data_IF_209784113405
#
_entry.id   IF_209784113405
#
_cell.length_a   1.000
_cell.length_b   1.000
_cell.length_c   1.000
_cell.angle_alpha   90.00
_cell.angle_beta   90.00
_cell.angle_gamma   90.00
#
_symmetry.space_group_name_H-M   'P 1'
#
loop_
_entity.id
_entity.type
_entity.pdbx_description
1 polymer ?
#
# COMPACT_ATOMS: atom_id res chain seq x y z
N UNK A 1 5.08 23.70 -4.54
CA UNK A 1 6.94 22.94 -5.31
C UNK A 1 6.48 21.39 -5.58
N UNK A 2 6.83 20.83 -6.60
CA UNK A 2 6.45 19.41 -7.66
C UNK A 2 6.80 18.99 -6.71
N UNK A 3 6.27 17.59 -6.28
CA UNK A 3 6.66 16.85 -5.48
C UNK A 3 7.52 15.45 -6.75
N UNK A 4 8.24 15.31 -5.99
CA UNK A 4 9.04 14.51 -6.57
C UNK A 4 9.06 12.81 -5.62
N UNK A 5 8.76 11.84 -7.27
CA UNK A 5 8.31 10.77 -6.47
C UNK A 5 9.42 10.18 -5.92
N UNK A 6 9.30 9.50 -5.10
CA UNK A 6 10.66 8.45 -4.73
C UNK A 6 9.89 6.95 -4.69
N UNK A 7 10.41 6.29 -5.99
CA UNK A 7 9.83 4.87 -6.20
C UNK A 7 10.51 3.99 -5.44
N UNK A 8 10.15 3.09 -4.76
CA UNK A 8 10.96 2.99 -3.37
C UNK A 8 11.14 1.32 -3.69
N UNK A 9 12.32 0.57 -4.60
CA UNK A 9 12.74 -0.39 -4.68
C UNK A 9 13.96 -0.19 -3.75
N UNK A 10 14.26 1.37 -3.64
CA UNK A 10 15.43 1.29 -2.59
C UNK A 10 15.57 2.23 -0.84
N UNK A 11 14.05 2.08 -0.35
CA UNK A 11 13.75 2.54 0.82
C UNK A 11 14.59 3.47 1.63
N UNK A 12 14.42 4.44 2.19
CA UNK A 12 15.87 5.07 3.31
C UNK A 12 15.06 3.65 4.07
N UNK A 13 16.34 3.06 4.39
CA UNK A 13 16.76 2.17 5.54
C UNK A 13 16.53 2.34 6.38
N UNK A 14 16.35 3.50 7.10
CA UNK A 14 16.70 4.49 8.62
C UNK A 14 15.57 5.69 8.25
N UNK A 15 15.35 6.22 9.14
CA UNK A 15 14.88 7.52 9.81
C UNK A 15 15.41 8.74 9.38
N UNK A 16 16.76 8.54 9.17
CA UNK A 16 17.65 9.59 8.61
C UNK A 16 17.61 9.58 7.05
N UNK A 17 17.70 9.17 6.70
CA UNK A 17 17.14 8.42 4.71
C UNK A 17 15.91 9.27 4.63
N UNK A 18 15.01 8.77 5.52
CA UNK A 18 13.82 9.17 4.84
C UNK A 18 13.75 11.00 5.70
N UNK A 19 14.23 11.65 6.54
CA UNK A 19 14.34 12.88 6.77
C UNK A 19 15.03 14.27 5.44
N UNK A 20 16.40 13.08 5.35
CA UNK A 20 17.06 13.71 4.34
C UNK A 20 16.68 14.23 3.03
N UNK A 21 15.56 12.70 2.48
CA UNK A 21 14.81 13.05 1.58
C UNK A 21 13.44 13.73 1.33
N UNK A 22 13.32 14.08 2.17
CA UNK A 22 12.18 15.41 2.19
C UNK A 22 12.56 16.57 2.26
N UNK A 23 13.96 16.67 3.06
CA UNK A 23 14.30 17.91 2.99
C UNK A 23 14.65 18.29 1.18
N UNK A 24 14.94 17.60 0.69
CA UNK A 24 15.63 17.57 -0.69
C UNK A 24 14.13 17.80 -1.48
N UNK A 25 13.19 17.73 -0.91
CA UNK A 25 11.83 18.05 -1.64
C UNK A 25 11.07 16.77 -2.21
N UNK A 26 11.30 15.46 -1.53
CA UNK A 26 10.82 14.42 -1.67
C UNK A 26 9.81 14.23 -0.45
N UNK A 27 8.77 14.13 -1.09
CA UNK A 27 7.22 13.99 -0.13
C UNK A 27 5.87 13.14 -0.45
N UNK A 28 6.92 12.03 -1.52
CA UNK A 28 6.08 11.10 -2.05
C UNK A 28 6.53 9.53 -2.31
N UNK A 29 6.06 9.16 -1.22
CA UNK A 29 6.89 7.47 -1.22
C UNK A 29 5.88 6.09 -1.77
N UNK A 30 6.43 5.21 -2.78
CA UNK A 30 5.48 4.31 -3.53
C UNK A 30 6.65 2.84 -2.90
N UNK A 31 5.59 2.00 -2.42
CA UNK A 31 6.39 0.45 -1.79
C UNK A 31 4.76 -0.50 -2.36
N UNK A 32 4.85 -1.65 -1.91
CA UNK A 32 3.95 -3.03 -2.34
C UNK A 32 4.15 -4.09 -1.16
N UNK A 33 3.76 -4.89 -0.59
CA UNK A 33 3.58 -6.27 -0.01
C UNK A 33 4.37 -6.82 -0.46
N UNK A 34 4.68 -7.01 -2.37
CA UNK A 34 5.86 -8.29 -3.13
C UNK A 34 7.40 -7.46 -2.63
N UNK A 35 7.72 -6.25 -2.32
CA UNK A 35 8.93 -5.98 -2.32
C UNK A 35 9.57 -6.01 -1.01
N UNK A 36 10.48 -7.59 -1.19
CA UNK A 36 11.17 -8.48 -0.43
C UNK A 36 10.04 -9.06 0.47
N UNK A 37 9.22 -9.78 0.31
CA UNK A 37 8.00 -9.74 0.55
C UNK A 37 7.62 -9.36 1.98
N UNK A 38 6.98 -8.08 2.28
CA UNK A 38 6.20 -7.85 3.52
C UNK A 38 7.46 -6.78 4.13
N UNK A 39 8.42 -7.20 4.01
CA UNK A 39 9.79 -6.73 4.48
C UNK A 39 10.09 -4.96 4.34
N UNK A 40 9.27 -4.67 3.13
CA UNK A 40 9.54 -3.24 2.42
C UNK A 40 8.81 -2.22 3.04
N UNK A 41 7.67 -2.66 3.05
CA UNK A 41 6.83 -2.15 3.74
C UNK A 41 6.64 -1.64 5.53
N UNK A 42 7.32 -2.86 6.42
CA UNK A 42 8.13 -2.37 7.30
C UNK A 42 9.37 -1.17 7.34
N UNK A 43 9.91 -1.12 6.82
CA UNK A 43 11.18 0.13 6.37
C UNK A 43 10.66 1.33 6.01
N UNK A 44 9.75 1.11 5.24
CA UNK A 44 9.00 2.31 4.53
C UNK A 44 8.23 3.45 6.42
N UNK A 45 7.65 2.05 6.86
CA UNK A 45 6.88 2.43 7.78
C UNK A 45 8.08 3.08 9.05
N UNK A 46 8.97 2.34 9.10
CA UNK A 46 9.97 2.81 10.32
C UNK A 46 10.39 4.38 9.84
N UNK A 47 10.93 4.19 8.57
CA UNK A 47 11.81 5.13 8.52
C UNK A 47 10.57 7.07 8.06
N UNK A 48 9.73 7.02 8.22
CA UNK A 48 8.34 7.84 7.71
C UNK A 48 7.42 8.25 8.75
N UNK A 49 7.76 7.28 9.74
CA UNK A 49 6.70 7.63 11.39
C UNK A 49 7.03 8.88 11.81
N UNK A 50 8.38 9.28 11.92
CA UNK A 50 8.67 10.95 12.35
C UNK A 50 8.18 11.44 11.66
N UNK A 51 7.80 11.66 10.35
CA UNK A 51 6.97 12.46 9.66
C UNK A 51 5.75 12.23 8.23
N UNK A 52 4.76 11.27 9.07
CA UNK A 52 4.29 11.05 8.67
C UNK A 52 3.32 11.87 7.55
N UNK A 53 2.95 12.97 8.68
CA UNK A 53 1.87 13.91 8.11
C UNK A 53 2.58 14.81 7.03
N UNK A 54 3.79 14.68 6.80
CA UNK A 54 4.74 15.64 5.87
C UNK A 54 4.73 14.88 4.29
N UNK A 55 4.60 14.18 4.20
CA UNK A 55 4.40 12.59 3.34
C UNK A 55 3.64 12.10 2.77
N UNK A 56 3.23 11.52 1.35
CA UNK A 56 2.25 10.82 0.90
C UNK A 56 2.71 9.28 0.77
N UNK A 57 2.03 8.12 0.84
CA UNK A 57 2.11 7.04 0.78
C UNK A 57 1.55 6.54 -0.21
N UNK A 58 2.10 5.36 -1.05
CA UNK A 58 1.73 4.46 -1.90
C UNK A 58 1.61 3.14 -1.91
N UNK A 59 0.95 2.16 -1.36
CA UNK A 59 1.00 0.76 -1.44
C UNK A 59 -0.29 -0.05 -2.53
N UNK A 60 0.40 -1.08 -2.88
CA UNK A 60 -0.08 -1.96 -4.14
C UNK A 60 -0.28 -3.72 -3.50
N UNK A 61 -1.74 -4.05 -4.01
CA UNK A 61 -2.20 -5.26 -4.31
C UNK A 61 -2.46 -6.09 -4.95
N UNK A 62 -2.49 -6.91 -5.11
CA UNK A 62 -2.88 -8.25 -6.12
C UNK A 62 -2.32 -9.20 -6.22
N UNK A 63 -0.47 -9.40 -5.62
CA UNK A 63 -0.34 -10.69 -5.90
C UNK A 63 -0.43 -11.64 -5.14
N UNK A 64 -0.56 -13.21 -5.27
CA UNK A 64 -1.00 -14.40 -4.41
C UNK A 64 0.81 -14.98 -3.92
N UNK A 65 0.86 -13.75 -2.93
CA UNK A 65 2.08 -14.10 -2.28
C UNK A 65 1.89 -15.17 -1.15
N UNK A 66 0.99 -15.41 -0.72
CA UNK A 66 1.28 -17.13 -0.06
C UNK A 66 0.66 -18.23 -0.27
N UNK A 67 -0.10 -18.21 -1.87
CA UNK A 67 -0.38 -19.16 -2.72
C UNK A 67 0.40 -19.81 -3.55
N UNK A 68 1.82 -19.47 -3.64
CA UNK A 68 3.09 -20.47 -3.37
C UNK A 68 3.32 -20.50 -4.89
N UNK A 69 2.67 -19.82 -6.10
CA UNK A 69 2.95 -20.26 -7.46
C UNK A 69 2.47 -18.70 -7.99
N UNK A 70 3.50 -17.53 -7.34
CA UNK A 70 3.75 -16.32 -8.07
C UNK A 70 2.44 -16.12 -8.72
N UNK A 71 1.09 -15.81 -8.39
CA UNK A 71 0.21 -15.83 -9.55
C UNK A 71 -0.83 -14.22 -9.00
N UNK A 72 -1.51 -14.05 -9.29
CA UNK A 72 -2.26 -12.47 -9.05
C UNK A 72 -4.01 -13.36 -7.87
N UNK A 73 -3.95 -12.29 -6.78
CA UNK A 73 -5.29 -12.58 -6.67
C UNK A 73 -6.01 -10.84 -5.64
N UNK A 74 -6.72 -10.55 -6.26
CA UNK A 74 -7.39 -9.35 -6.62
C UNK A 74 -8.74 -9.31 -6.42
N UNK A 75 -9.10 -10.48 -5.35
CA UNK A 75 -10.77 -10.90 -4.82
C UNK A 75 -10.49 -9.96 -3.75
N UNK A 76 -11.83 -9.52 -3.69
CA UNK A 76 -12.18 -8.35 -2.52
C UNK A 76 -11.76 -8.71 -0.56
N UNK A 77 -11.45 -10.08 -0.88
CA UNK A 77 -11.57 -10.12 0.26
C UNK A 77 -9.97 -10.92 0.77
N UNK A 78 -9.10 -10.68 -0.29
CA UNK A 78 -7.65 -10.64 0.02
C UNK A 78 -7.42 -9.19 -0.13
N UNK A 79 -8.10 -8.55 -1.12
CA UNK A 79 -7.44 -6.66 -1.20
C UNK A 79 -8.09 -6.40 0.81
N UNK A 80 -8.87 -6.27 0.83
CA UNK A 80 -8.63 -5.94 1.91
C UNK A 80 -7.90 -7.13 3.31
N UNK A 81 -7.85 -8.24 3.49
CA UNK A 81 -6.17 -8.65 4.41
C UNK A 81 -5.39 -7.94 3.95
N UNK A 82 -4.75 -7.80 2.34
CA UNK A 82 -3.50 -7.02 2.44
C UNK A 82 -3.38 -6.12 2.84
N UNK A 83 -4.52 -4.87 2.67
CA UNK A 83 -4.58 -3.55 3.24
C UNK A 83 -4.46 -3.27 4.79
N UNK A 84 -5.43 -3.96 5.34
CA UNK A 84 -5.28 -4.17 6.85
C UNK A 84 -4.03 -4.59 7.16
N UNK A 85 -3.40 -5.57 6.62
CA UNK A 85 -1.76 -6.06 7.27
C UNK A 85 -0.38 -4.89 6.42
N UNK A 86 -0.58 -4.12 5.30
CA UNK A 86 0.12 -2.82 4.98
C UNK A 86 -0.13 -1.94 5.64
N UNK A 87 -1.78 -1.55 6.64
CA UNK A 87 -1.70 -0.55 7.40
C UNK A 87 -0.47 -0.47 8.75
N UNK A 88 -0.65 -1.70 9.13
CA UNK A 88 -0.03 -2.45 10.24
C UNK A 88 1.73 -2.57 9.84
N UNK A 89 1.95 -2.82 8.87
CA UNK A 89 3.35 -2.89 8.44
C UNK A 89 3.74 -1.57 8.38
N UNK A 90 2.96 -0.53 7.93
CA UNK A 90 3.96 1.05 7.46
C UNK A 90 3.30 1.38 8.71
N UNK A 91 2.78 1.10 9.96
CA UNK A 91 2.89 2.23 11.20
C UNK A 91 1.87 2.73 10.92
N UNK A 92 0.92 3.06 10.27
CA UNK A 92 -0.07 4.37 10.41
C UNK A 92 -1.23 4.46 10.17
N UNK A 93 -2.25 4.82 9.84
CA UNK A 93 -4.29 4.46 9.52
C UNK A 93 -4.41 4.68 8.40
N UNK A 94 -3.67 5.27 7.80
CA UNK A 94 -3.65 6.15 6.29
C UNK A 94 -3.12 5.68 4.85
N UNK A 95 -3.66 4.98 3.92
CA UNK A 95 -2.58 4.66 2.29
C UNK A 95 -3.15 6.13 1.78
N UNK A 96 -2.48 6.94 1.19
CA UNK A 96 -2.83 7.90 0.33
C UNK A 96 -3.11 7.68 -1.12
N UNK A 97 -2.73 6.54 -1.51
CA UNK A 97 -3.01 6.06 -2.72
C UNK A 97 -2.50 4.49 -2.77
N UNK A 98 -4.10 3.76 -2.81
CA UNK A 98 -4.01 2.23 -3.20
C UNK A 98 -4.04 1.82 -4.35
N UNK A 99 -3.83 1.26 -5.36
CA UNK A 99 -3.71 0.44 -6.26
C UNK A 99 -3.51 -0.92 -6.47
N UNK A 100 -3.95 -1.15 -7.77
CA UNK A 100 -3.77 -2.79 -8.26
C UNK A 100 -2.49 -2.45 -8.57
N UNK A 101 -1.81 -3.67 -8.47
CA UNK A 101 -0.38 -3.70 -9.37
C UNK A 101 -0.17 -4.65 -10.28
N UNK A 102 -1.10 -5.84 -10.64
CA UNK A 102 -0.67 -6.07 -11.41
C UNK A 102 -2.41 -6.36 -11.87
N UNK A 103 -3.36 -6.34 -13.44
CA UNK A 103 -4.68 -6.75 -13.30
C UNK A 103 -4.95 -8.49 -13.43
N UNK A 104 -5.81 -8.80 -12.39
CA UNK A 104 -6.06 -10.16 -12.01
C UNK A 104 -7.24 -10.46 -13.39
N UNK A 105 -6.57 -11.37 -14.28
CA UNK A 105 -7.95 -11.68 -15.36
C UNK A 105 -8.60 -12.48 -15.07
N UNK A 106 -8.59 -13.16 -13.80
CA UNK A 106 -9.45 -14.03 -12.62
C UNK A 106 -10.80 -13.16 -12.35
N UNK A 107 -10.91 -12.42 -12.03
CA UNK A 107 -11.50 -11.38 -11.27
C UNK A 107 -12.13 -10.29 -11.87
N UNK A 108 -13.47 -9.70 -12.11
CA UNK A 108 -14.02 -9.11 -12.93
C UNK A 108 -13.50 -6.99 -12.02
N UNK A 109 -12.98 -6.70 -12.60
CA UNK A 109 -12.74 -5.27 -12.62
C UNK A 109 -13.67 -4.56 -11.62
N UNK A 110 -14.49 -4.30 -11.85
CA UNK A 110 -16.04 -4.23 -11.02
C UNK A 110 -15.50 -4.59 -9.48
N UNK A 111 -15.78 -5.99 -8.94
CA UNK A 111 -15.41 -6.25 -7.99
C UNK A 111 -14.18 -5.70 -7.48
N UNK A 112 -12.63 -5.76 -8.36
CA UNK A 112 -11.85 -5.01 -7.72
C UNK A 112 -12.23 -3.72 -7.51
N UNK A 113 -13.10 -2.64 -8.37
CA UNK A 113 -13.50 -1.26 -8.13
C UNK A 113 -14.23 -1.31 -7.24
N UNK A 114 -15.14 -2.02 -6.75
CA UNK A 114 -16.13 -2.13 -5.35
C UNK A 114 -15.34 -2.30 -4.19
N UNK A 115 -14.23 -2.95 -4.34
CA UNK A 115 -13.78 -3.34 -3.08
C UNK A 115 -12.75 -2.56 -2.74
N UNK A 116 -11.77 -1.59 -3.71
CA UNK A 116 -11.24 -0.45 -3.25
C UNK A 116 -12.16 0.86 -3.18
N UNK A 117 -13.15 0.88 -3.56
CA UNK A 117 -14.37 2.17 -3.54
C UNK A 117 -14.93 2.08 -1.89
N UNK A 118 -15.50 0.85 -1.14
CA UNK A 118 -15.27 0.34 0.25
C UNK A 118 -14.66 0.86 1.19
N UNK A 119 -13.20 0.66 0.66
CA UNK A 119 -12.40 0.96 1.70
C UNK A 119 -11.70 2.39 2.07
N UNK A 120 -12.54 3.17 0.94
CA UNK A 120 -12.15 4.98 1.30
C UNK A 120 -13.50 5.73 1.92
N UNK A 121 -14.81 4.64 2.04
CA UNK A 121 -16.01 5.41 2.22
C UNK A 121 -16.04 4.82 3.96
N UNK A 122 -15.92 5.78 5.16
CA UNK A 122 -15.75 5.75 6.06
C UNK A 122 -17.26 5.50 6.60
N UNK A 123 -17.95 5.29 6.28
CA UNK A 123 -19.48 4.34 6.82
C UNK A 123 -18.77 2.88 6.62
N UNK A 124 -17.88 2.43 5.52
CA UNK A 124 -17.44 0.77 5.40
C UNK A 124 -16.65 0.60 6.12
N UNK A 125 -16.63 -0.30 7.37
CA UNK A 125 -15.54 -0.76 7.72
C UNK A 125 -14.95 -1.84 7.06
N UNK A 126 -13.41 -1.77 7.55
CA UNK A 126 -12.60 -2.80 6.69
C UNK A 126 -12.98 -3.86 6.89
N UNK A 127 -14.05 -4.14 7.52
CA UNK A 127 -14.34 -5.36 8.16
C UNK A 127 -15.52 -5.90 6.80
N UNK A 128 -16.22 -5.49 6.37
CA UNK A 128 -17.42 -5.52 5.56
C UNK A 128 -16.66 -5.13 4.42
N UNK A 129 -15.58 -5.20 3.93
CA UNK A 129 -15.17 -5.06 2.29
C UNK A 129 -15.00 -6.34 1.71
N UNK A 130 -15.75 -7.24 2.33
CA UNK A 130 -15.89 -8.88 1.64
C UNK A 130 -16.83 -8.61 0.97
N UNK A 131 -17.40 -8.88 -0.07
CA UNK A 131 -18.52 -8.98 -1.12
C UNK A 131 -19.35 -8.14 -1.57
N UNK A 132 -19.08 -6.90 -1.74
CA UNK A 132 -19.87 -6.04 -2.01
C UNK A 132 -19.40 -6.19 -3.74
N UNK A 133 -20.77 -6.64 -4.09
CA UNK A 133 -21.20 -6.91 -5.53
C UNK A 133 -22.47 -7.51 -5.39
#
# INVERSE_FOLDING_TARGET
MPAVVAVVADAPRDRRGAARRTTMGVTFFDTAEVYGPYTNEQLVGEAIAPIRDQVKIATKFGFDIEGGKGGLNSRPEQIRKVVEASLKRLQTDRIDLLYQHRVDPAVPIEEVAGAVSALFDPAVPIEEVAGAV
#
